data_IF_145075927086
#
_entry.id   IF_145075927086
#
_cell.length_a   1.000
_cell.length_b   1.000
_cell.length_c   1.000
_cell.angle_alpha   90.00
_cell.angle_beta   90.00
_cell.angle_gamma   90.00
#
_symmetry.space_group_name_H-M   'P 1'
#
loop_
_entity.id
_entity.type
_entity.pdbx_description
1 polymer ?
#
# COMPACT_ATOMS: atom_id res chain seq x y z
N UNK A 1 -12.16 -16.12 -7.64
CA UNK A 1 -11.50 -15.07 -7.77
C UNK A 1 -11.96 -13.89 -8.38
N UNK A 2 -12.41 -12.62 -7.60
CA UNK A 2 -12.67 -11.36 -8.65
C UNK A 2 -11.96 -10.04 -8.44
N UNK A 3 -11.34 -9.12 -9.15
CA UNK A 3 -10.75 -8.18 -8.73
C UNK A 3 -11.74 -6.98 -9.05
N UNK A 4 -11.24 -6.04 -8.57
CA UNK A 4 -11.97 -4.57 -8.63
C UNK A 4 -10.90 -3.21 -8.78
N UNK A 5 -11.66 -1.95 -9.61
CA UNK A 5 -11.09 -1.27 -10.31
C UNK A 5 -12.14 -0.17 -10.48
N UNK A 6 -11.66 1.41 -10.16
CA UNK A 6 -12.52 2.40 -10.57
C UNK A 6 -11.21 3.38 -11.59
N UNK A 7 -12.15 3.99 -12.91
CA UNK A 7 -11.04 4.38 -13.62
C UNK A 7 -10.76 5.72 -13.30
N UNK A 8 -11.60 6.21 -11.98
CA UNK A 8 -11.28 7.80 -11.19
C UNK A 8 -10.35 7.76 -10.67
N UNK A 9 -9.40 6.83 -10.15
CA UNK A 9 -7.89 6.31 -10.04
C UNK A 9 -6.81 6.92 -10.29
N UNK A 10 -7.11 6.76 -11.85
CA UNK A 10 -6.28 7.58 -12.90
C UNK A 10 -6.22 9.09 -13.03
N UNK A 11 -6.93 9.56 -12.36
CA UNK A 11 -7.19 10.86 -11.93
C UNK A 11 -6.36 11.59 -11.69
N UNK A 12 -5.37 10.63 -10.64
CA UNK A 12 -4.25 11.09 -9.51
C UNK A 12 -2.89 11.28 -11.15
N UNK A 13 -2.32 12.30 -11.03
CA UNK A 13 -1.28 12.51 -11.93
C UNK A 13 -0.52 13.38 -11.53
N UNK A 14 0.56 13.19 -10.39
CA UNK A 14 1.76 14.10 -10.19
C UNK A 14 2.62 14.19 -11.06
N UNK A 15 2.75 15.77 -11.11
CA UNK A 15 3.91 16.40 -12.20
C UNK A 15 5.52 15.69 -11.68
N UNK A 16 5.63 15.74 -10.45
CA UNK A 16 7.17 15.88 -9.58
C UNK A 16 6.70 15.60 -8.51
N UNK A 17 8.00 14.72 -7.47
CA UNK A 17 8.42 14.25 -6.63
C UNK A 17 9.49 15.04 -6.05
N UNK A 18 9.58 15.26 -4.66
CA UNK A 18 11.22 15.59 -4.48
C UNK A 18 11.17 13.77 -3.54
N UNK A 19 12.47 13.93 -3.95
CA UNK A 19 13.62 12.69 -3.45
C UNK A 19 15.17 13.24 -3.39
N UNK A 20 15.93 13.20 -2.39
CA UNK A 20 16.77 13.17 -1.54
C UNK A 20 17.59 14.62 -2.16
N UNK A 21 16.68 15.63 -1.89
CA UNK A 21 16.81 17.21 -2.14
C UNK A 21 16.57 17.36 -3.68
N UNK A 22 16.19 16.27 -4.65
CA UNK A 22 15.87 16.42 -5.90
C UNK A 22 14.45 16.43 -6.66
N UNK A 23 13.96 17.43 -7.71
CA UNK A 23 12.75 17.12 -7.80
C UNK A 23 12.91 16.18 -8.86
N UNK A 24 11.93 14.68 -8.77
CA UNK A 24 11.91 13.36 -9.94
C UNK A 24 10.55 13.51 -10.55
N UNK A 25 10.95 12.86 -11.34
CA UNK A 25 9.69 12.45 -12.79
C UNK A 25 8.97 11.31 -12.09
N UNK A 26 7.37 11.53 -11.89
CA UNK A 26 6.64 10.43 -10.84
C UNK A 26 7.16 8.82 -11.71
N UNK A 27 7.21 7.89 -10.72
CA UNK A 27 7.21 6.75 -10.88
C UNK A 27 5.94 5.54 -10.82
N UNK A 28 4.91 6.51 -10.02
CA UNK A 28 3.65 6.07 -9.78
C UNK A 28 2.78 6.89 -10.48
N UNK A 29 2.65 6.15 -11.91
CA UNK A 29 1.74 6.71 -12.89
C UNK A 29 0.41 6.16 -13.69
N UNK A 30 -0.70 6.55 -13.84
CA UNK A 30 -2.25 5.96 -14.53
C UNK A 30 -1.55 4.88 -15.30
N UNK A 31 -0.57 5.00 -16.17
CA UNK A 31 -0.67 4.03 -17.12
C UNK A 31 -0.41 2.37 -16.50
N UNK A 32 0.16 2.32 -15.64
CA UNK A 32 0.45 1.00 -14.46
C UNK A 32 -0.71 0.31 -13.86
N UNK A 33 -2.06 0.87 -14.13
CA UNK A 33 -3.27 0.28 -13.91
C UNK A 33 -3.71 -0.57 -15.59
N UNK A 34 -3.40 0.11 -16.54
CA UNK A 34 -3.54 -0.43 -17.59
C UNK A 34 -2.57 -1.92 -18.14
N UNK A 35 -1.34 -1.72 -17.67
CA UNK A 35 -0.72 -3.26 -17.59
C UNK A 35 -1.44 -4.26 -16.80
N UNK A 36 -1.56 -3.93 -15.31
CA UNK A 36 -2.35 -4.38 -14.30
C UNK A 36 -3.27 -5.46 -15.10
N UNK A 37 -4.52 -4.29 -15.73
CA UNK A 37 -5.58 -5.14 -15.89
C UNK A 37 -5.22 -6.06 -17.37
N UNK A 38 -4.71 -6.07 -18.22
CA UNK A 38 -4.17 -6.71 -19.06
C UNK A 38 -3.52 -8.04 -18.30
N UNK A 39 -2.72 -8.04 -17.38
CA UNK A 39 -2.12 -9.50 -16.86
C UNK A 39 -3.15 -9.80 -16.07
N UNK A 40 -4.47 -9.27 -15.71
CA UNK A 40 -5.71 -10.17 -15.28
C UNK A 40 -6.75 -10.81 -16.35
N UNK A 41 -6.27 -9.55 -17.43
CA UNK A 41 -7.36 -10.37 -18.59
C UNK A 41 -6.79 -11.51 -19.03
N UNK A 42 -5.55 -12.02 -19.16
CA UNK A 42 -4.69 -12.75 -19.40
C UNK A 42 -5.39 -13.81 -18.48
N UNK A 43 -5.31 -13.91 -17.28
CA UNK A 43 -5.51 -15.07 -16.54
C UNK A 43 -7.17 -15.32 -16.35
N UNK A 44 -7.77 -14.55 -16.65
CA UNK A 44 -9.52 -14.81 -16.94
C UNK A 44 -10.19 -14.11 -15.43
N UNK A 45 -8.83 -13.47 -14.81
CA UNK A 45 -9.87 -13.01 -13.81
C UNK A 45 -10.76 -11.74 -14.24
N UNK A 46 -11.89 -11.92 -13.75
CA UNK A 46 -13.04 -10.38 -13.86
C UNK A 46 -12.64 -9.11 -13.20
N UNK A 47 -13.02 -8.01 -13.93
CA UNK A 47 -12.59 -6.96 -12.94
C UNK A 47 -13.97 -6.48 -12.91
N UNK A 48 -14.62 -6.14 -11.89
CA UNK A 48 -15.80 -5.21 -11.39
C UNK A 48 -15.63 -3.71 -11.52
N UNK A 49 -16.44 -3.05 -11.04
CA UNK A 49 -16.11 -1.54 -10.64
C UNK A 49 -16.46 -1.69 -8.90
N UNK A 50 -15.74 -1.37 -7.81
CA UNK A 50 -16.53 -0.89 -6.36
C UNK A 50 -17.28 -0.40 -6.50
N UNK A 51 -18.24 -0.68 -5.28
CA UNK A 51 -19.41 0.23 -4.81
C UNK A 51 -18.92 1.43 -3.92
N UNK A 52 -20.03 2.61 -3.64
CA UNK A 52 -19.13 3.30 -2.47
C UNK A 52 -20.05 3.03 -1.22
N UNK A 53 -19.16 2.88 -0.50
CA UNK A 53 -19.52 2.54 0.69
C UNK A 53 -19.08 3.57 1.67
N UNK A 54 -19.07 4.41 1.41
CA UNK A 54 -18.90 6.34 2.20
C UNK A 54 -17.47 6.19 2.76
N UNK A 55 -17.89 7.21 3.86
CA UNK A 55 -16.39 7.45 4.57
C UNK A 55 -16.28 6.53 6.10
N UNK A 56 -17.36 5.52 6.01
CA UNK A 56 -17.61 4.96 7.30
C UNK A 56 -15.88 4.05 7.54
N UNK A 57 -15.24 3.72 6.93
CA UNK A 57 -14.58 2.43 6.84
C UNK A 57 -12.77 3.33 6.76
N UNK A 58 -12.90 4.40 6.40
CA UNK A 58 -12.14 5.04 6.15
C UNK A 58 -11.60 5.85 7.47
N UNK A 59 -12.58 6.43 8.10
CA UNK A 59 -12.65 7.29 9.18
C UNK A 59 -11.97 6.48 10.46
N UNK A 60 -12.52 4.73 10.19
CA UNK A 60 -11.56 4.03 11.31
C UNK A 60 -10.26 3.62 11.68
N UNK A 61 -9.23 4.34 10.73
CA UNK A 61 -8.67 4.03 9.85
C UNK A 61 -7.74 5.83 10.31
N UNK A 62 -8.53 6.74 9.54
CA UNK A 62 -7.83 7.90 9.28
C UNK A 62 -8.12 9.26 10.11
N UNK A 63 -7.34 10.10 10.82
CA UNK A 63 -7.63 11.57 11.27
C UNK A 63 -8.30 12.25 10.77
N UNK A 64 -9.53 12.48 11.33
CA UNK A 64 -10.58 13.80 10.66
C UNK A 64 -10.03 14.39 10.10
N UNK A 65 -8.68 15.28 10.93
CA UNK A 65 -8.57 16.49 10.56
C UNK A 65 -7.60 16.30 9.22
N UNK A 66 -7.11 15.01 8.91
CA UNK A 66 -5.86 14.59 8.21
C UNK A 66 -6.84 14.66 6.79
N UNK A 67 -8.11 13.65 7.05
CA UNK A 67 -8.96 13.47 5.61
C UNK A 67 -9.82 14.77 5.14
N UNK A 68 -9.78 15.95 6.12
CA UNK A 68 -10.50 17.17 5.94
C UNK A 68 -9.66 18.18 4.93
N UNK A 69 -8.05 17.62 5.11
CA UNK A 69 -7.02 18.22 4.48
C UNK A 69 -6.55 18.02 3.26
N UNK A 70 -6.92 16.40 2.90
CA UNK A 70 -7.08 15.90 1.77
C UNK A 70 -8.32 15.92 0.79
N UNK A 71 -9.01 16.18 1.36
CA UNK A 71 -10.33 16.40 0.46
C UNK A 71 -10.47 18.17 0.11
N UNK A 72 -9.93 18.85 0.98
CA UNK A 72 -9.31 20.43 0.19
C UNK A 72 -8.50 21.20 0.57
N UNK A 73 -7.47 20.27 0.09
CA UNK A 73 -5.68 20.91 0.18
C UNK A 73 -5.66 21.57 -1.21
N UNK A 74 -5.91 21.17 -1.93
CA UNK A 74 -5.32 21.31 -3.39
C UNK A 74 -6.25 22.41 -3.68
N UNK A 75 -7.73 22.75 -3.28
CA UNK A 75 -8.25 24.03 -4.03
C UNK A 75 -7.89 25.35 -2.70
N UNK A 76 -7.82 24.90 -1.46
CA UNK A 76 -7.11 25.79 -0.53
C UNK A 76 -5.84 26.18 -1.22
N UNK A 77 -4.65 25.40 -1.48
CA UNK A 77 -3.80 25.88 -2.10
C UNK A 77 -3.17 26.79 -2.93
N UNK A 78 -4.30 26.18 -4.23
CA UNK A 78 -4.80 27.32 -5.74
C UNK A 78 -5.39 28.62 -5.31
N UNK A 79 -6.06 28.71 -4.36
CA UNK A 79 -6.50 30.33 -3.86
C UNK A 79 -6.11 30.95 -3.19
N UNK A 80 -4.45 30.57 -2.45
CA UNK A 80 -3.63 30.95 -1.85
C UNK A 80 -3.07 32.99 -2.41
N UNK A 81 -2.71 33.94 -1.70
CA UNK A 81 -2.66 34.69 -2.79
C UNK A 81 -1.17 34.87 -3.82
N UNK A 82 -0.33 33.87 -3.17
CA UNK A 82 0.52 33.80 -4.18
C UNK A 82 0.59 32.31 -5.35
N UNK A 83 1.61 32.28 -6.07
CA UNK A 83 2.03 31.42 -7.05
C UNK A 83 2.24 30.35 -6.42
N UNK A 84 1.84 29.31 -5.62
CA UNK A 84 2.64 28.03 -5.18
C UNK A 84 2.71 26.87 -6.00
N UNK A 85 2.34 27.24 -7.03
CA UNK A 85 2.29 25.86 -8.31
C UNK A 85 1.05 25.10 -8.30
N UNK A 86 0.74 23.94 -9.06
CA UNK A 86 -0.57 23.15 -9.14
C UNK A 86 -0.67 22.38 -8.06
N UNK A 87 0.27 22.01 -7.26
CA UNK A 87 0.36 20.91 -6.17
C UNK A 87 0.55 21.30 -4.76
N UNK A 88 -0.07 20.44 -4.18
CA UNK A 88 0.28 20.87 -2.64
C UNK A 88 1.99 20.09 -2.53
N UNK A 89 2.93 20.29 -1.80
CA UNK A 89 3.67 19.90 -1.70
C UNK A 89 4.49 20.56 -0.53
N UNK A 90 4.57 20.45 0.37
CA UNK A 90 5.33 20.83 2.05
C UNK A 90 7.08 20.82 1.62
N UNK A 91 7.75 22.36 1.76
CA UNK A 91 9.17 22.03 2.08
C UNK A 91 9.50 22.07 3.67
N UNK A 92 7.99 22.18 4.27
CA UNK A 92 8.80 22.13 6.11
C UNK A 92 7.99 21.06 6.54
N UNK A 93 8.64 20.17 7.37
CA UNK A 93 8.11 19.47 8.41
C UNK A 93 7.76 19.23 10.02
N UNK A 94 6.36 19.24 10.51
CA UNK A 94 5.79 19.76 11.46
C UNK A 94 6.54 18.79 12.85
N UNK A 95 7.15 18.82 13.67
CA UNK A 95 7.90 18.75 14.96
C UNK A 95 7.13 18.61 16.17
N UNK A 96 6.68 19.42 16.02
CA UNK A 96 5.99 19.76 17.73
C UNK A 96 4.94 20.03 17.19
N UNK A 97 3.71 20.35 18.67
CA UNK A 97 2.10 19.86 18.56
C UNK A 97 1.73 21.32 18.69
N UNK A 98 2.18 22.02 18.00
CA UNK A 98 1.59 23.29 17.93
C UNK A 98 0.55 24.01 16.87
N UNK A 99 -0.70 24.39 17.05
CA UNK A 99 -1.75 25.01 16.30
C UNK A 99 -1.27 25.38 14.66
N UNK A 100 -1.83 24.37 14.08
CA UNK A 100 -1.89 25.00 12.99
C UNK A 100 -2.31 25.60 12.18
N UNK A 101 -1.95 26.47 11.99
CA UNK A 101 -2.87 28.01 10.82
C UNK A 101 -2.22 28.13 9.15
N UNK A 102 -3.17 27.33 8.87
CA UNK A 102 -3.45 27.99 7.42
C UNK A 102 -2.70 26.67 6.59
N UNK A 103 -2.57 26.81 5.12
CA UNK A 103 -2.89 25.41 4.31
C UNK A 103 -1.01 24.94 4.37
N UNK A 104 -0.30 25.68 4.74
CA UNK A 104 1.03 25.32 4.35
C UNK A 104 1.84 25.02 6.18
N UNK A 105 0.88 25.45 6.70
CA UNK A 105 1.20 24.50 7.93
C UNK A 105 0.69 23.37 8.00
N UNK A 106 -0.20 22.89 7.45
CA UNK A 106 -1.44 21.93 7.36
C UNK A 106 -0.65 21.03 6.55
N UNK A 107 -0.30 21.82 5.20
CA UNK A 107 0.70 20.76 4.30
C UNK A 107 1.89 20.06 5.47
N UNK A 108 2.53 21.19 5.75
CA UNK A 108 3.71 20.47 6.80
C UNK A 108 3.52 19.67 8.01
N UNK A 109 2.87 19.34 8.48
CA UNK A 109 1.47 18.54 9.39
C UNK A 109 1.31 17.13 8.96
N UNK A 110 0.34 17.07 7.33
CA UNK A 110 -0.07 15.88 6.64
C UNK A 110 0.56 15.31 5.71
N UNK A 111 1.95 16.39 5.57
CA UNK A 111 2.63 15.16 4.60
C UNK A 111 3.67 14.65 5.18
N UNK A 112 4.06 13.17 4.91
CA UNK A 112 5.65 12.77 6.08
C UNK A 112 6.62 13.18 4.99
N UNK A 113 6.72 13.17 3.91
CA UNK A 113 7.37 13.71 3.26
C UNK A 113 7.21 14.46 1.60
N UNK A 114 8.09 14.56 0.62
CA UNK A 114 8.13 15.04 -0.08
C UNK A 114 7.49 14.01 -1.56
N UNK A 115 7.08 13.47 -1.34
CA UNK A 115 6.74 12.39 -2.03
C UNK A 115 5.22 11.66 -2.63
N UNK A 116 4.62 13.28 -1.78
CA UNK A 116 2.73 12.96 -2.23
C UNK A 116 2.49 14.04 -2.46
N UNK A 117 2.90 14.63 -3.73
CA UNK A 117 1.88 15.61 -4.51
C UNK A 117 0.81 15.70 -4.24
N UNK A 118 -0.47 16.92 -3.83
CA UNK A 118 -1.55 16.35 -3.73
C UNK A 118 -2.13 17.74 -4.91
N UNK A 119 -2.39 16.82 -5.85
CA UNK A 119 -3.23 17.58 -7.27
C UNK A 119 -4.65 17.85 -6.80
N UNK A 120 -5.33 18.55 -8.27
CA UNK A 120 -6.65 18.57 -8.14
C UNK A 120 -7.44 16.80 -7.71
N UNK A 121 -7.62 16.40 -8.87
CA UNK A 121 -7.75 14.77 -8.77
C UNK A 121 -7.36 13.59 -7.69
N UNK A 122 -6.27 14.22 -7.00
CA UNK A 122 -5.85 13.44 -5.71
C UNK A 122 -6.63 12.78 -4.82
N UNK A 123 -7.64 13.40 -4.22
CA UNK A 123 -8.40 13.25 -2.93
C UNK A 123 -9.34 12.17 -4.08
N UNK A 124 -9.88 12.64 -4.96
CA UNK A 124 -10.38 11.74 -5.69
C UNK A 124 -10.10 10.04 -5.48
N UNK A 125 -9.30 10.40 -6.51
CA UNK A 125 -8.23 9.17 -6.39
C UNK A 125 -8.46 8.26 -5.08
N UNK A 126 -7.56 8.53 -4.46
CA UNK A 126 -7.21 8.06 -2.87
C UNK A 126 -8.56 7.33 -2.43
N UNK A 127 -9.89 8.11 -2.49
CA UNK A 127 -10.94 7.69 -2.05
C UNK A 127 -11.42 6.52 -2.80
N UNK A 128 -11.46 6.56 -4.18
CA UNK A 128 -11.95 4.86 -5.12
C UNK A 128 -10.95 3.85 -4.83
N UNK A 129 -9.61 4.64 -4.63
CA UNK A 129 -8.54 3.40 -4.11
C UNK A 129 -9.26 2.81 -3.08
N UNK A 130 -9.67 3.36 -1.62
CA UNK A 130 -10.19 3.14 -0.58
C UNK A 130 -11.83 2.27 -1.00
N UNK A 131 -12.46 2.58 -1.66
CA UNK A 131 -13.60 2.16 -2.01
C UNK A 131 -13.50 0.54 -2.68
N UNK A 132 -12.10 0.41 -3.75
CA UNK A 132 -11.97 -0.34 -4.61
C UNK A 132 -10.98 -1.74 -3.19
N UNK A 133 -10.77 -1.22 -2.01
CA UNK A 133 -10.65 -1.83 -0.81
C UNK A 133 -11.34 -2.58 -0.24
N UNK A 134 -12.52 -1.64 -0.21
CA UNK A 134 -13.54 -2.21 1.23
C UNK A 134 -14.71 -3.02 -0.01
N UNK A 135 -14.41 -2.83 -1.60
CA UNK A 135 -15.38 -3.86 -2.27
C UNK A 135 -15.13 -5.33 -2.01
N UNK A 136 -13.75 -5.28 -2.60
CA UNK A 136 -12.56 -6.40 -2.39
C UNK A 136 -12.81 -7.08 -0.88
N UNK A 137 -12.67 -6.25 -0.14
CA UNK A 137 -13.29 -7.17 1.53
C UNK A 137 -14.37 -7.18 1.49
N UNK A 138 -15.41 -6.94 1.43
CA UNK A 138 -16.87 -6.74 1.21
C UNK A 138 -17.00 -8.44 -0.01
N UNK A 139 -16.29 -8.92 -0.60
CA UNK A 139 -16.45 -10.39 -1.69
C UNK A 139 -15.56 -11.11 -0.48
N UNK A 140 -14.93 -10.91 0.30
CA UNK A 140 -14.33 -12.34 1.25
C UNK A 140 -15.46 -12.35 2.04
N UNK A 141 -16.11 -11.07 2.80
CA UNK A 141 -17.02 -11.60 3.60
C UNK A 141 -18.26 -11.78 3.01
N UNK A 142 -18.39 -11.66 1.66
CA UNK A 142 -19.31 -12.89 0.90
C UNK A 142 -19.09 -14.29 0.93
N UNK A 143 -18.44 -14.68 1.36
CA UNK A 143 -17.50 -16.01 1.31
C UNK A 143 -16.51 -16.48 0.25
N UNK A 144 -16.58 -15.27 -0.88
CA UNK A 144 -15.09 -15.68 -1.52
C UNK A 144 -13.87 -16.01 -0.76
N UNK A 145 -13.57 -16.98 -1.91
CA UNK A 145 -12.25 -17.40 -1.33
C UNK A 145 -11.07 -16.35 -1.63
N UNK A 146 -11.09 -15.31 -2.34
CA UNK A 146 -10.04 -14.54 -2.43
C UNK A 146 -10.82 -12.83 -3.55
N UNK A 147 -10.35 -11.87 -3.19
CA UNK A 147 -10.26 -11.04 -4.34
C UNK A 147 -9.34 -10.11 -4.09
N UNK A 148 -9.14 -9.46 -5.18
CA UNK A 148 -8.05 -8.65 -5.65
C UNK A 148 -8.35 -6.55 -5.84
N UNK A 149 -8.01 -6.09 -4.64
CA UNK A 149 -7.53 -4.57 -4.96
C UNK A 149 -6.96 -3.57 -5.72
N UNK A 150 -7.25 -3.36 -7.43
CA UNK A 150 -6.13 -2.77 -8.23
C UNK A 150 -6.34 -1.38 -7.91
N UNK A 151 -5.69 -1.09 -6.50
CA UNK A 151 -5.58 0.34 -5.82
C UNK A 151 -4.42 0.90 -6.69
N UNK A 152 -4.71 2.52 -6.82
CA UNK A 152 -3.89 3.25 -7.11
C UNK A 152 -4.57 4.88 -6.83
N UNK A 153 -4.04 5.50 -6.25
CA UNK A 153 -2.48 5.35 -5.33
C UNK A 153 -2.87 4.25 -4.93
N UNK A 154 -1.10 3.66 -4.46
CA UNK A 154 -0.96 2.82 -3.35
C UNK A 154 -1.12 3.33 -2.19
N UNK A 155 -0.78 2.44 -0.43
CA UNK A 155 -1.52 2.40 0.22
C UNK A 155 -0.86 2.48 1.83
N UNK A 156 0.28 1.38 1.30
CA UNK A 156 0.69 1.29 2.71
C UNK A 156 2.00 1.96 3.37
N UNK A 157 2.24 3.28 2.89
CA UNK A 157 2.87 4.10 3.49
C UNK A 157 2.10 5.35 4.08
N UNK A 158 0.96 5.40 3.93
CA UNK A 158 -0.03 6.58 4.19
C UNK A 158 -0.24 5.80 5.90
N UNK A 159 0.10 7.10 6.69
CA UNK A 159 -0.01 6.70 8.22
C UNK A 159 -1.27 6.89 8.52
N UNK A 160 -1.45 7.07 9.82
CA UNK A 160 -2.92 7.74 11.10
C UNK A 160 -3.52 8.78 10.12
N UNK A 161 -2.58 9.71 9.86
CA UNK A 161 -2.76 11.33 9.90
C UNK A 161 -2.00 11.94 8.93
N UNK A 162 -1.26 11.38 8.01
CA UNK A 162 0.08 11.89 6.70
C UNK A 162 0.06 11.10 5.87
N UNK A 163 0.20 11.63 4.78
CA UNK A 163 0.36 10.71 3.28
C UNK A 163 1.84 10.51 3.12
N UNK A 164 2.79 9.82 2.52
CA UNK A 164 4.12 9.63 2.65
C UNK A 164 4.40 8.79 1.24
N UNK A 165 5.82 8.80 0.16
CA UNK A 165 5.85 7.39 -0.26
C UNK A 165 4.60 7.18 -1.10
N UNK A 166 4.30 8.21 -1.98
CA UNK A 166 2.99 7.75 -2.95
C UNK A 166 2.10 7.63 -2.49
N UNK A 167 1.75 7.42 -1.35
CA UNK A 167 0.54 6.54 -0.51
C UNK A 167 -0.54 8.03 0.05
N UNK A 168 -1.95 8.21 -0.09
CA UNK A 168 -2.62 8.88 0.66
C UNK A 168 -3.56 8.46 1.59
N UNK A 169 -4.10 7.07 1.56
CA UNK A 169 -5.10 6.33 2.29
C UNK A 169 -4.34 4.78 2.07
N UNK A 170 -4.42 4.28 3.74
CA UNK A 170 -3.96 3.15 4.01
C UNK A 170 -4.84 2.09 3.05
N UNK A 171 -5.37 1.77 2.16
CA UNK A 171 -5.62 0.92 1.49
C UNK A 171 -5.92 -0.59 2.25
N UNK A 172 -4.80 -0.93 2.48
CA UNK A 172 -4.75 -2.74 2.74
C UNK A 172 -5.43 -2.03 4.80
N UNK A 173 -5.40 -1.30 5.37
CA UNK A 173 -5.64 -1.43 7.34
C UNK A 173 -6.95 -0.64 7.04
N UNK A 174 -7.10 0.13 5.65
CA UNK A 174 -8.60 0.44 5.63
C UNK A 174 -9.88 -1.00 5.28
N UNK A 175 -9.17 -1.93 4.57
CA UNK A 175 -9.60 -3.01 4.38
C UNK A 175 -9.42 -4.26 5.65
N UNK A 176 -8.10 -4.39 6.31
CA UNK A 176 -8.47 -4.78 7.49
C UNK A 176 -9.33 -4.64 8.68
N UNK A 177 -9.79 -3.04 8.61
CA UNK A 177 -10.62 -2.81 9.69
C UNK A 177 -11.97 -3.14 9.21
N UNK A 178 -12.42 -3.26 7.89
CA UNK A 178 -13.49 -3.42 7.39
C UNK A 178 -13.76 -4.99 7.61
N UNK A 179 -12.68 -5.93 7.18
CA UNK A 179 -13.06 -7.49 7.57
C UNK A 179 -12.94 -7.83 8.95
N UNK A 180 -12.40 -7.43 9.47
CA UNK A 180 -12.57 -7.36 11.50
C UNK A 180 -13.98 -7.67 11.87
N UNK A 181 -15.18 -6.88 11.04
CA UNK A 181 -16.38 -7.17 11.03
C UNK A 181 -17.31 -8.64 10.97
N UNK A 182 -16.30 -9.35 10.52
CA UNK A 182 -16.13 -11.16 9.93
C UNK A 182 -15.29 -11.96 10.09
N UNK A 183 -14.02 -11.32 10.49
CA UNK A 183 -12.70 -11.99 10.84
C UNK A 183 -12.03 -11.42 11.78
N UNK A 184 -11.98 -11.94 12.79
CA UNK A 184 -11.25 -11.11 13.99
C UNK A 184 -9.98 -11.17 14.19
N UNK A 185 -9.05 -12.26 13.49
CA UNK A 185 -7.63 -12.17 13.41
C UNK A 185 -7.26 -12.31 11.76
N UNK A 186 -6.30 -10.87 11.65
CA UNK A 186 -5.95 -10.35 10.02
C UNK A 186 -4.39 -10.90 10.21
N UNK A 187 -4.10 -11.48 9.45
CA UNK A 187 -2.65 -11.11 9.19
C UNK A 187 -2.75 -10.49 8.01
N UNK A 188 -1.44 -9.11 7.90
CA UNK A 188 -1.16 -8.36 6.49
C UNK A 188 0.56 -8.99 6.17
N UNK A 189 0.50 -9.36 4.64
CA UNK A 189 1.69 -10.23 4.48
C UNK A 189 1.90 -9.27 3.74
N UNK A 190 3.17 -7.96 3.85
CA UNK A 190 3.67 -6.98 2.96
C UNK A 190 4.99 -7.59 2.37
N UNK A 191 4.92 -7.85 0.83
CA UNK A 191 6.40 -8.32 0.33
C UNK A 191 6.56 -7.10 -0.71
N UNK A 192 5.80 -5.65 -0.78
CA UNK A 192 6.74 -4.50 -1.09
C UNK A 192 8.10 -4.48 -1.18
N UNK A 193 8.64 -3.64 -2.02
CA UNK A 193 10.01 -3.38 -1.83
C UNK A 193 10.76 -2.92 -0.65
N UNK A 194 9.26 -1.68 -0.27
CA UNK A 194 9.59 -0.97 0.46
C UNK A 194 9.01 -1.19 1.93
N UNK A 195 9.15 -1.25 3.28
CA UNK A 195 8.58 -1.12 4.44
C UNK A 195 7.33 -0.31 4.45
N UNK A 196 6.23 -0.92 4.81
CA UNK A 196 4.80 -0.32 4.72
C UNK A 196 4.82 0.46 6.01
N UNK A 197 5.27 1.07 6.41
CA UNK A 197 5.44 1.78 8.02
C UNK A 197 4.33 2.81 8.29
N UNK A 198 3.17 2.83 7.54
CA UNK A 198 1.83 3.04 7.28
C UNK A 198 0.91 2.03 8.01
N UNK A 199 1.54 1.24 7.90
CA UNK A 199 0.80 -0.27 7.98
C UNK A 199 1.27 -0.87 9.73
N UNK A 200 2.40 -0.40 10.08
CA UNK A 200 3.03 -0.76 11.12
C UNK A 200 2.38 0.18 12.33
N UNK A 201 2.45 1.51 11.96
CA UNK A 201 2.42 2.47 12.78
C UNK A 201 0.67 2.28 13.07
N UNK A 202 -0.32 1.68 12.21
CA UNK A 202 -1.76 1.53 12.42
C UNK A 202 -2.08 0.75 13.67
N UNK A 203 -1.40 -0.58 13.29
CA UNK A 203 -1.57 -1.93 14.12
C UNK A 203 -0.22 -1.99 15.35
N UNK A 204 0.64 -1.00 15.64
CA UNK A 204 1.38 -1.41 16.38
C UNK A 204 1.55 -2.01 17.89
N UNK A 205 0.23 -1.46 18.11
CA UNK A 205 -0.24 -1.67 19.36
C UNK A 205 -1.49 -2.42 20.09
N UNK A 206 -1.64 -3.44 18.79
CA UNK A 206 -2.77 -4.42 18.21
C UNK A 206 -1.94 -5.70 18.07
N UNK A 207 -2.91 -6.85 19.33
CA UNK A 207 -3.19 -8.37 19.09
C UNK A 207 -3.67 -8.77 18.39
N UNK A 208 -4.77 -8.50 17.47
CA UNK A 208 -6.01 -9.07 16.59
C UNK A 208 -4.91 -9.08 15.17
N UNK A 209 -4.14 -7.84 15.08
CA UNK A 209 -3.59 -7.70 13.52
C UNK A 209 -1.72 -8.38 13.33
N UNK A 210 -1.96 -9.84 12.79
CA UNK A 210 -0.23 -9.54 12.67
C UNK A 210 0.23 -9.05 11.25
N UNK A 211 1.14 -8.14 11.60
CA UNK A 211 1.93 -7.43 10.45
C UNK A 211 3.05 -8.19 9.83
N UNK A 212 3.54 -8.18 9.12
CA UNK A 212 4.48 -8.93 8.58
C UNK A 212 5.28 -8.05 7.46
N UNK A 213 6.34 -7.61 7.16
CA UNK A 213 6.43 -6.94 5.69
C UNK A 213 8.02 -7.20 5.43
N UNK A 214 8.07 -7.95 4.38
CA UNK A 214 9.63 -8.17 3.73
C UNK A 214 10.20 -7.36 2.85
N UNK A 215 10.92 -6.39 3.09
CA UNK A 215 11.43 -5.09 2.18
C UNK A 215 13.07 -4.98 2.20
N UNK A 216 13.54 -4.20 1.46
CA UNK A 216 14.88 -3.59 1.55
C UNK A 216 15.62 -3.21 2.45
N UNK A 217 16.66 -3.54 3.30
CA UNK A 217 17.06 -2.98 4.47
C UNK A 217 16.61 -1.33 4.47
N UNK A 218 16.41 -0.73 5.31
CA UNK A 218 15.50 0.24 5.43
C UNK A 218 17.13 1.69 5.48
N UNK A 219 17.89 1.12 5.79
CA UNK A 219 19.56 2.11 5.88
C UNK A 219 19.90 2.57 4.66
N UNK A 220 19.43 3.49 4.63
CA UNK A 220 19.43 4.61 3.70
C UNK A 220 18.14 4.58 2.31
N UNK A 221 17.71 3.39 2.41
CA UNK A 221 16.26 3.30 1.98
C UNK A 221 15.14 3.59 2.11
N UNK A 222 14.28 4.06 1.38
CA UNK A 222 13.05 4.24 1.98
C UNK A 222 12.31 3.39 2.67
N UNK A 223 11.46 4.08 3.82
CA UNK A 223 10.61 5.16 4.59
C UNK A 223 12.50 5.59 5.37
N UNK A 224 13.33 4.76 5.83
CA UNK A 224 14.66 5.34 6.20
C UNK A 224 14.79 4.92 7.80
N UNK A 225 13.54 5.17 8.58
CA UNK A 225 13.50 5.22 10.02
C UNK A 225 12.50 3.95 10.54
N UNK A 226 12.58 3.48 9.70
CA UNK A 226 11.44 2.33 10.14
C UNK A 226 11.67 1.04 9.10
N UNK A 227 11.49 0.18 9.73
CA UNK A 227 11.81 -1.60 9.08
C UNK A 227 12.69 -2.56 9.75
N UNK A 228 12.98 -2.04 10.90
CA UNK A 228 14.07 -2.65 11.60
C UNK A 228 13.69 -4.02 12.60
N UNK A 229 14.70 -4.91 12.15
CA UNK A 229 14.34 -6.35 12.96
C UNK A 229 13.71 -6.17 14.28
N UNK A 230 14.07 -5.44 14.81
CA UNK A 230 14.15 -4.98 16.36
C UNK A 230 12.52 -3.92 17.06
N UNK A 231 12.15 -3.47 15.66
CA UNK A 231 10.34 -3.49 15.79
C UNK A 231 9.76 -4.18 15.81
N UNK A 232 9.27 -4.74 16.99
CA UNK A 232 7.77 -5.73 17.19
C UNK A 232 7.11 -5.25 18.05
N UNK A 233 6.55 -4.16 17.93
CA UNK A 233 5.00 -4.18 17.94
C UNK A 233 5.24 -2.97 19.80
N UNK A 234 4.18 -2.78 20.02
CA UNK A 234 4.19 -1.99 21.36
C UNK A 234 2.94 -2.71 22.68
N UNK A 235 3.04 -2.58 23.32
CA UNK A 235 1.80 -2.97 24.63
C UNK A 235 1.05 -4.11 24.26
N UNK A 236 -0.11 -4.68 24.16
CA UNK A 236 -0.78 -5.45 23.86
C UNK A 236 -0.41 -6.36 21.99
N UNK A 237 0.41 -5.17 21.06
CA UNK A 237 1.02 -5.50 19.59
C UNK A 237 2.36 -6.16 20.16
N UNK A 238 2.96 -6.25 21.47
CA UNK A 238 4.06 -7.01 20.90
C UNK A 238 3.88 -8.28 20.76
N UNK A 239 4.96 -7.93 19.88
CA UNK A 239 5.45 -9.58 19.27
C UNK A 239 4.60 -9.71 17.54
N UNK A 240 3.47 -8.90 17.36
CA UNK A 240 2.32 -8.60 16.45
C UNK A 240 2.93 -8.26 14.77
N UNK A 241 4.18 -7.34 15.18
CA UNK A 241 4.68 -6.55 14.26
C UNK A 241 6.23 -7.41 13.80
N UNK A 242 6.34 -7.70 12.51
CA UNK A 242 7.66 -8.91 12.36
C UNK A 242 8.12 -7.98 10.91
N UNK A 243 9.70 -7.00 11.41
CA UNK A 243 10.07 -6.63 9.82
C UNK A 243 11.43 -7.35 9.28
N UNK A 244 11.19 -8.10 8.12
CA UNK A 244 12.20 -9.27 7.41
C UNK A 244 12.95 -8.47 6.19
N UNK A 245 13.82 -7.24 6.98
CA UNK A 245 14.75 -6.68 5.85
C UNK A 245 15.75 -7.65 5.24
N UNK A 246 15.67 -6.86 3.41
CA UNK A 246 16.58 -8.00 2.82
C UNK A 246 18.03 -7.26 2.39
N UNK A 247 19.28 -7.76 3.10
CA UNK A 247 20.63 -7.23 2.06
C UNK A 247 20.80 -6.42 0.95
N UNK A 248 20.71 -5.29 0.68
CA UNK A 248 20.59 -5.00 -1.21
C UNK A 248 21.21 -5.80 -2.38
N UNK A 249 21.03 -6.29 -3.23
CA UNK A 249 21.73 -6.67 -3.90
C UNK A 249 21.58 -8.72 -3.91
N UNK A 250 20.53 -8.33 -2.74
CA UNK A 250 20.68 -9.94 -2.71
C UNK A 250 19.88 -10.99 -3.75
N UNK A 251 19.87 -11.82 -3.86
CA UNK A 251 19.16 -13.32 -4.87
C UNK A 251 18.26 -13.22 -4.23
N UNK A 252 17.36 -14.07 -5.61
CA UNK A 252 16.00 -14.27 -5.02
C UNK A 252 15.46 -14.94 -3.86
N UNK A 253 16.60 -16.11 -3.81
CA UNK A 253 16.74 -16.75 -2.71
C UNK A 253 16.54 -16.05 -1.78
N UNK A 254 17.25 -15.20 -1.00
CA UNK A 254 17.00 -13.99 0.28
C UNK A 254 15.80 -14.24 0.56
N UNK A 255 14.83 -13.60 -0.57
CA UNK A 255 13.42 -13.13 -0.47
C UNK A 255 12.91 -14.58 0.18
N UNK A 256 12.62 -15.55 -1.00
CA UNK A 256 11.78 -16.88 -0.26
C UNK A 256 12.26 -17.44 0.97
N UNK A 257 13.26 -16.91 1.34
CA UNK A 257 13.74 -17.55 3.02
C UNK A 257 12.96 -16.54 3.82
N UNK A 258 12.82 -15.61 3.78
CA UNK A 258 12.16 -14.55 4.49
C UNK A 258 10.46 -14.93 4.21
N UNK A 259 10.11 -15.18 3.34
CA UNK A 259 8.65 -15.68 2.88
C UNK A 259 8.53 -16.72 3.28
N UNK A 260 8.66 -17.61 3.69
CA UNK A 260 9.19 -19.03 3.99
C UNK A 260 9.06 -18.69 5.93
N UNK A 261 9.90 -17.65 6.71
CA UNK A 261 9.64 -17.68 7.88
C UNK A 261 8.02 -16.32 8.16
N UNK A 262 8.07 -15.44 7.05
CA UNK A 262 6.93 -14.92 7.08
C UNK A 262 5.13 -15.58 7.08
N UNK A 263 5.44 -16.84 6.39
CA UNK A 263 4.29 -18.16 6.21
C UNK A 263 4.16 -18.75 7.39
N UNK A 264 5.48 -18.99 7.76
CA UNK A 264 5.48 -20.01 9.37
C UNK A 264 5.14 -19.00 10.44
N UNK A 265 4.81 -17.50 10.21
CA UNK A 265 4.30 -16.47 11.61
C UNK A 265 2.92 -16.79 11.03
N UNK A 266 2.43 -16.17 10.17
CA UNK A 266 1.11 -16.67 9.48
C UNK A 266 0.42 -18.15 10.13
N UNK A 267 0.92 -18.66 9.85
CA UNK A 267 0.63 -20.02 10.15
C UNK A 267 0.36 -20.01 11.53
N UNK A 268 1.75 -19.84 12.98
CA UNK A 268 1.52 -19.94 14.10
C UNK A 268 0.66 -18.85 14.35
N UNK A 269 0.00 -17.47 13.50
CA UNK A 269 -1.06 -16.78 14.35
C UNK A 269 -2.18 -17.31 13.92
N UNK A 270 -2.38 -18.44 13.20
CA UNK A 270 -4.05 -18.52 13.04
C UNK A 270 -4.83 -18.08 12.17
N UNK A 271 -4.80 -16.74 11.08
CA UNK A 271 -5.68 -15.78 11.11
C UNK A 271 -6.79 -16.33 9.86
N UNK A 272 -8.01 -15.32 10.54
CA UNK A 272 -9.57 -15.34 9.82
C UNK A 272 -8.90 -15.20 8.44
N UNK A 273 -7.91 -14.26 7.75
CA UNK A 273 -8.13 -13.88 6.59
C UNK A 273 -6.95 -13.45 6.63
N UNK A 274 -6.32 -13.34 5.14
CA UNK A 274 -4.63 -13.10 5.14
C UNK A 274 -4.67 -11.93 4.54
N UNK A 275 -3.85 -10.52 3.95
CA UNK A 275 -3.89 -9.28 3.56
C UNK A 275 -2.60 -9.79 2.81
N UNK A 276 -2.52 -9.44 2.02
CA UNK A 276 -0.85 -9.39 0.94
C UNK A 276 -1.19 -7.80 0.17
N UNK A 277 -0.23 -7.14 0.43
CA UNK A 277 -0.27 -5.96 0.07
C UNK A 277 1.16 -5.94 -0.91
N UNK A 278 0.64 -6.29 -2.18
CA UNK A 278 1.25 -6.49 -3.42
C UNK A 278 1.97 -5.47 -4.17
N UNK A 279 3.72 -5.44 -3.97
CA UNK A 279 4.23 -4.86 -4.74
C UNK A 279 4.73 -5.46 -6.06
N UNK A 280 5.08 -5.05 -7.05
CA UNK A 280 6.20 -5.37 -7.95
C UNK A 280 7.14 -4.63 -8.16
N UNK A 281 7.33 -4.23 -6.99
CA UNK A 281 8.68 -3.28 -7.23
C UNK A 281 10.10 -4.25 -6.25
N UNK A 282 9.34 -5.59 -6.30
CA UNK A 282 10.52 -6.36 -6.28
C UNK A 282 11.29 -7.40 -7.45
N UNK A 283 10.62 -6.89 -8.58
CA UNK A 283 10.81 -7.55 -9.86
C UNK A 283 12.22 -6.72 -9.89
N UNK A 284 13.02 -7.98 -10.41
CA UNK A 284 14.85 -7.81 -10.81
C UNK A 284 14.64 -6.54 -11.75
N UNK A 285 14.51 -6.16 -12.79
CA UNK A 285 14.62 -5.07 -13.60
C UNK A 285 14.19 -3.95 -13.14
N UNK A 286 12.55 -3.83 -11.78
CA UNK A 286 11.86 -2.59 -11.56
C UNK A 286 13.08 -1.64 -11.03
N UNK A 287 13.16 -0.25 -11.50
CA UNK A 287 14.12 1.07 -10.93
C UNK A 287 14.17 1.05 -9.71
N UNK A 288 12.89 0.66 -8.75
CA UNK A 288 13.18 0.99 -7.02
C UNK A 288 13.71 -0.65 -6.53
N UNK A 289 13.73 -1.54 -7.04
CA UNK A 289 14.09 -3.07 -6.44
C UNK A 289 16.18 -3.29 -6.16
N UNK A 290 15.59 -3.62 -4.60
CA UNK A 290 17.05 -4.12 -4.45
C UNK A 290 17.03 -5.56 -3.80
N UNK A 291 16.16 -6.04 -4.76
CA UNK A 291 16.01 -7.69 -4.62
C UNK A 291 15.69 -8.13 -5.96
N UNK A 292 15.96 -9.41 -6.58
CA UNK A 292 15.92 -9.91 -7.94
C UNK A 292 15.10 -10.66 -7.76
N UNK A 293 13.33 -10.68 -7.95
CA UNK A 293 12.48 -11.31 -7.85
C UNK A 293 12.31 -11.66 -9.66
N UNK A 294 12.59 -12.89 -10.17
CA UNK A 294 11.86 -13.15 -11.36
C UNK A 294 10.45 -12.95 -11.74
N UNK A 295 10.10 -13.12 -13.03
CA UNK A 295 8.61 -13.51 -13.44
C UNK A 295 8.05 -14.82 -12.78
N UNK A 296 8.88 -15.89 -12.53
CA UNK A 296 8.71 -17.21 -11.96
C UNK A 296 8.74 -17.12 -10.55
N UNK A 297 9.40 -16.17 -10.04
CA UNK A 297 9.29 -15.63 -8.71
C UNK A 297 7.88 -15.63 -8.20
N UNK A 298 7.07 -14.27 -8.81
CA UNK A 298 6.23 -13.65 -8.96
C UNK A 298 4.81 -15.48 -8.72
N UNK A 299 4.94 -16.72 -9.83
CA UNK A 299 4.28 -17.39 -9.44
C UNK A 299 4.54 -18.56 -8.12
N UNK A 300 5.90 -18.31 -7.68
CA UNK A 300 6.11 -18.71 -6.40
C UNK A 300 5.25 -18.03 -5.30
N UNK A 301 5.26 -16.85 -5.34
CA UNK A 301 4.95 -15.83 -4.37
C UNK A 301 3.10 -16.41 -4.14
N UNK A 302 2.06 -16.35 -5.73
CA UNK A 302 1.23 -16.45 -5.55
C UNK A 302 0.65 -17.80 -4.91
N UNK A 303 1.32 -19.01 -5.39
CA UNK A 303 1.21 -20.30 -5.40
C UNK A 303 1.11 -20.02 -3.14
N UNK A 304 2.50 -19.74 -3.38
CA UNK A 304 3.04 -19.53 -1.61
C UNK A 304 1.83 -19.23 -0.53
N UNK A 305 1.22 -17.96 -0.44
CA UNK A 305 -0.23 -17.09 -0.52
C UNK A 305 -1.42 -17.84 -0.61
N UNK A 306 -1.77 -18.12 -1.75
CA UNK A 306 -3.05 -19.26 -1.88
C UNK A 306 -2.94 -20.12 -1.05
N UNK A 307 -1.69 -20.74 -0.83
CA UNK A 307 -1.26 -22.30 0.03
C UNK A 307 -1.60 -21.85 1.60
N UNK A 308 -1.79 -21.02 2.33
CA UNK A 308 -1.96 -20.36 3.41
C UNK A 308 -3.71 -21.17 3.65
N UNK A 309 -4.32 -21.62 2.99
CA UNK A 309 -5.42 -22.06 3.06
C UNK A 309 -6.68 -21.04 3.90
N UNK A 310 -6.54 -19.69 4.09
CA UNK A 310 -7.29 -18.87 4.44
C UNK A 310 -8.14 -17.78 3.21
N UNK A 311 -9.06 -17.46 3.81
CA UNK A 311 -9.55 -15.97 2.83
C UNK A 311 -8.27 -14.90 2.57
N UNK A 312 -8.57 -15.00 1.48
CA UNK A 312 -7.00 -14.05 0.61
C UNK A 312 -7.28 -12.66 -0.02
N UNK A 313 -7.25 -11.81 0.45
CA UNK A 313 -7.50 -10.34 -0.24
C UNK A 313 -6.02 -9.70 -0.49
N UNK A 314 -5.97 -9.43 -1.71
CA UNK A 314 -4.99 -8.80 -2.15
C UNK A 314 -4.99 -7.40 -2.51
N UNK A 315 -4.27 -6.45 -2.26
CA UNK A 315 -4.13 -5.17 -2.42
C UNK A 315 -2.50 -4.54 -2.95
N UNK A 316 -2.91 -4.07 -4.19
CA UNK A 316 -2.05 -3.57 -5.13
C UNK A 316 -1.41 -2.40 -4.28
N UNK A 317 0.39 -2.46 -4.64
CA UNK A 317 0.87 -1.46 -4.22
C UNK A 317 1.80 -1.13 -5.26
N UNK A 318 3.17 -1.52 -4.82
CA UNK A 318 4.24 -0.44 -5.97
C UNK A 318 4.12 -1.78 -7.14
N UNK A 319 5.26 -0.92 -8.08
CA UNK A 319 5.69 -1.63 -9.23
C UNK A 319 5.83 -0.30 -10.30
N UNK A 320 6.81 -0.07 -10.78
CA UNK A 320 7.34 0.47 -11.40
C UNK A 320 8.07 0.72 -13.15
N UNK A 321 8.36 -0.60 -13.57
CA UNK A 321 8.48 -1.29 -14.65
C UNK A 321 7.94 -1.46 -15.59
N UNK A 322 7.00 -0.81 -16.14
CA UNK A 322 5.55 -0.77 -16.72
C UNK A 322 5.59 -2.29 -17.50
N UNK A 323 6.48 -2.52 -19.02
CA UNK A 323 6.87 -3.26 -19.25
C UNK A 323 6.64 -4.97 -18.97
N UNK A 324 7.06 -5.05 -17.83
CA UNK A 324 7.00 -6.46 -16.83
C UNK A 324 5.76 -6.44 -15.77
N UNK A 325 5.07 -5.44 -15.44
CA UNK A 325 3.63 -5.70 -15.22
C UNK A 325 2.77 -6.35 -15.47
N UNK A 326 2.47 -6.44 -16.47
CA UNK A 326 1.48 -7.77 -17.19
C UNK A 326 1.91 -9.09 -16.92
N UNK A 327 3.21 -9.19 -17.48
CA UNK A 327 3.51 -10.83 -17.16
C UNK A 327 3.69 -10.77 -15.46
N UNK A 328 4.57 -9.89 -14.89
CA UNK A 328 4.39 -10.16 -13.38
C UNK A 328 2.83 -10.18 -12.45
N UNK A 329 1.98 -9.71 -12.68
CA UNK A 329 0.67 -9.97 -12.64
C UNK A 329 -0.14 -10.73 -13.36
N UNK A 330 0.54 -11.57 -14.41
CA UNK A 330 -0.08 -12.68 -15.10
C UNK A 330 0.37 -14.38 -14.00
N UNK A 331 1.75 -14.01 -13.60
CA UNK A 331 2.50 -14.89 -13.15
C UNK A 331 1.52 -14.73 -11.62
N UNK A 332 1.82 -14.08 -11.08
CA UNK A 332 1.00 -14.27 -9.34
C UNK A 332 -0.17 -14.47 -9.41
N UNK A 333 -1.37 -14.34 -10.18
CA UNK A 333 -2.63 -14.60 -10.01
C UNK A 333 -2.63 -15.77 -10.73
N UNK A 334 -1.95 -16.38 -11.86
CA UNK A 334 -1.49 -17.80 -12.07
C UNK A 334 -1.16 -18.64 -11.11
N UNK A 335 -0.46 -18.42 -10.48
CA UNK A 335 0.03 -18.96 -8.87
C UNK A 335 -0.85 -19.04 -7.52
N UNK A 336 -1.71 -18.16 -7.71
CA UNK A 336 -2.90 -18.12 -6.74
C UNK A 336 -3.82 -19.02 -7.27
N UNK A 337 -3.99 -19.16 -8.24
CA UNK A 337 -5.24 -20.14 -9.15
C UNK A 337 -4.68 -21.69 -8.87
N UNK A 338 -3.62 -21.97 -8.89
CA UNK A 338 -2.88 -23.20 -9.18
C UNK A 338 -2.17 -23.57 -7.43
N UNK A 339 -2.72 -22.57 -6.48
CA UNK A 339 -2.51 -22.80 -4.92
C UNK A 339 -3.63 -23.31 -4.31
#
# INVERSE_FOLDING_TARGET
MKAFFEPMQDGHIPRSYLSRGQMRTPLEIPERTGYILKGLEAVGVPVERPVDHGMRGINRVHDLGYLRFLEDAHRRWTAGPDDWGDEVMSNVFVRSPNPLRGILAESARYQADGSCPIGEKTWEAAYWSAQTALSAAGELQAGAPSAYAVCRPPGHHARRDAAGGFCYLNNAAIAAAALQEAFPRIAILDPDMHHGQGIQEIFYDRDDVLYISIHGDSTNFYPVVTGHEDERGDGAGYGYNINLPIPHGSPESAFFERLETAMHAVKVFEPDALIVTLGFDIYEADPQAKVAVSHQGFHRLGQTVAGAGTPLLVVQEGGYHLESLTENTRQFFSGVQSG
#
